data_IF_884611858555
#
_entry.id   IF_884611858555
#
_cell.length_a   1.000
_cell.length_b   1.000
_cell.length_c   1.000
_cell.angle_alpha   90.00
_cell.angle_beta   90.00
_cell.angle_gamma   90.00
#
_symmetry.space_group_name_H-M   'P 1'
#
loop_
_entity.id
_entity.type
_entity.pdbx_description
1 polymer ?
#
# COMPACT_ATOMS: atom_id res chain seq x y z
N UNK A 1 11.08 12.53 -9.75
CA UNK A 1 10.21 11.13 -9.16
C UNK A 1 9.76 10.13 -10.04
N UNK A 2 10.79 9.08 -10.47
CA UNK A 2 10.27 8.13 -11.28
C UNK A 2 9.18 6.70 -10.76
N UNK A 3 7.85 6.67 -11.06
CA UNK A 3 7.51 5.57 -10.45
C UNK A 3 8.14 4.45 -11.69
N UNK A 4 8.88 4.60 -12.34
CA UNK A 4 9.34 3.55 -13.32
C UNK A 4 9.42 2.36 -12.91
N UNK A 5 10.08 1.76 -11.66
CA UNK A 5 9.70 0.64 -10.70
C UNK A 5 9.22 -0.32 -10.80
N UNK A 6 7.94 0.08 -11.15
CA UNK A 6 6.04 -0.54 -11.32
C UNK A 6 6.32 -1.22 -12.82
N UNK A 7 6.60 -0.66 -13.72
CA UNK A 7 6.34 -1.28 -15.17
C UNK A 7 7.52 -2.50 -14.99
N UNK A 8 8.36 -2.56 -14.30
CA UNK A 8 9.59 -3.83 -14.12
C UNK A 8 8.71 -4.96 -13.21
N UNK A 9 8.34 -4.47 -12.29
CA UNK A 9 7.74 -5.39 -11.34
C UNK A 9 6.22 -6.36 -11.56
N UNK A 10 5.30 -5.45 -13.04
CA UNK A 10 4.17 -5.31 -13.64
C UNK A 10 4.20 -6.92 -14.39
N UNK A 11 5.86 -6.83 -14.94
CA UNK A 11 6.25 -7.68 -16.11
C UNK A 11 6.95 -9.20 -15.27
N UNK A 12 6.73 -9.27 -13.64
CA UNK A 12 7.49 -10.52 -12.93
C UNK A 12 5.73 -11.59 -13.21
N UNK A 13 6.04 -12.99 -13.25
CA UNK A 13 5.58 -14.00 -14.01
C UNK A 13 4.51 -14.50 -12.95
N UNK A 14 4.55 -14.03 -11.65
CA UNK A 14 3.50 -14.19 -10.88
C UNK A 14 1.78 -12.79 -10.31
N UNK A 15 2.51 -11.62 -11.54
CA UNK A 15 1.73 -10.71 -11.25
C UNK A 15 0.33 -11.43 -11.68
N UNK A 16 -0.47 -11.02 -11.26
CA UNK A 16 -1.92 -11.14 -11.34
C UNK A 16 -2.50 -9.97 -12.29
N UNK A 17 -3.35 -10.52 -13.64
CA UNK A 17 -3.83 -9.01 -14.58
C UNK A 17 -2.96 -8.02 -14.39
N UNK A 18 -2.91 -6.98 -13.37
CA UNK A 18 -2.33 -5.52 -13.49
C UNK A 18 -1.93 -5.07 -11.95
N UNK A 19 -0.92 -4.21 -12.08
CA UNK A 19 -0.74 -3.28 -11.04
C UNK A 19 -1.77 -1.84 -10.86
N UNK A 20 -2.26 -1.64 -9.73
CA UNK A 20 -2.69 -0.20 -9.62
C UNK A 20 -1.80 0.57 -8.56
N UNK A 21 -2.17 1.96 -8.63
CA UNK A 21 -1.32 3.08 -7.76
C UNK A 21 -2.67 4.02 -7.00
N UNK A 22 -2.49 4.03 -5.83
CA UNK A 22 -3.44 5.42 -5.41
C UNK A 22 -2.58 6.57 -5.70
N UNK A 23 -3.63 7.64 -5.36
CA UNK A 23 -3.36 9.19 -5.72
C UNK A 23 -2.16 10.02 -4.91
N UNK A 24 -1.62 8.94 -3.67
CA UNK A 24 -1.17 9.40 -2.93
C UNK A 24 0.39 8.87 -2.99
N UNK A 25 0.84 8.45 -4.13
CA UNK A 25 1.64 6.95 -4.70
C UNK A 25 3.20 8.23 -4.26
N UNK A 26 3.71 7.16 -3.45
CA UNK A 26 5.58 7.97 -3.51
C UNK A 26 6.11 6.73 -3.20
N UNK A 27 7.87 6.96 -3.23
CA UNK A 27 8.88 6.17 -3.42
C UNK A 27 8.92 5.42 -1.66
N UNK A 28 8.75 4.19 -1.55
CA UNK A 28 9.02 3.46 -0.70
C UNK A 28 10.24 2.97 -0.56
N UNK A 29 10.39 2.00 0.70
CA UNK A 29 11.59 1.60 0.75
C UNK A 29 11.35 -0.38 0.24
N UNK A 30 11.98 -0.71 -0.71
CA UNK A 30 11.26 -1.73 -1.56
C UNK A 30 10.71 -1.51 -2.74
N UNK A 31 8.93 -1.40 -2.16
CA UNK A 31 8.20 -1.37 -3.00
C UNK A 31 7.69 0.46 -3.13
N UNK A 32 6.84 1.10 -4.14
CA UNK A 32 6.01 2.31 -4.00
C UNK A 32 4.97 2.43 -2.42
N UNK A 33 4.70 3.09 -1.68
CA UNK A 33 3.78 3.41 -0.80
C UNK A 33 2.90 3.51 -1.68
N UNK A 34 1.40 3.34 -1.28
CA UNK A 34 0.28 3.76 -2.30
C UNK A 34 0.01 2.62 -3.11
N UNK A 35 0.69 1.45 -3.65
CA UNK A 35 0.34 0.34 -4.30
C UNK A 35 0.19 -0.77 -4.16
N UNK A 36 -0.66 -1.51 -5.19
CA UNK A 36 -1.30 -2.35 -5.10
C UNK A 36 -0.66 -3.61 -6.09
N UNK A 37 -0.10 -4.30 -5.62
CA UNK A 37 0.65 -5.48 -6.80
C UNK A 37 -0.37 -7.10 -5.97
N UNK A 38 -0.88 -7.33 -7.01
CA UNK A 38 -1.88 -8.79 -6.98
C UNK A 38 -0.48 -9.57 -7.58
N UNK A 39 -0.71 -10.87 -6.85
CA UNK A 39 -0.04 -11.80 -7.25
C UNK A 39 -0.70 -13.32 -6.86
N UNK A 40 -0.38 -13.91 -7.73
CA UNK A 40 -0.16 -15.88 -7.46
C UNK A 40 0.59 -16.45 -7.04
N UNK A 41 0.36 -17.30 -6.43
CA UNK A 41 1.42 -18.09 -5.92
C UNK A 41 2.76 -17.83 -5.52
N UNK A 42 2.68 -16.80 -5.42
CA UNK A 42 3.65 -16.07 -4.31
C UNK A 42 3.68 -14.77 -3.20
N UNK A 43 4.51 -14.61 -2.50
CA UNK A 43 4.42 -13.38 -1.87
C UNK A 43 5.70 -11.96 -2.46
N UNK A 44 5.49 -10.89 -2.03
CA UNK A 44 6.74 -10.36 -2.33
C UNK A 44 6.61 -9.06 -0.46
N UNK A 45 7.54 -9.82 0.41
CA UNK A 45 7.39 -9.21 1.88
C UNK A 45 8.10 -7.64 1.77
N UNK A 46 8.57 -7.17 0.90
CA UNK A 46 9.17 -6.08 0.39
C UNK A 46 8.09 -4.99 -0.37
N UNK A 47 6.79 -5.44 0.00
CA UNK A 47 5.62 -4.95 -0.98
C UNK A 47 4.34 -4.71 0.08
N UNK A 48 4.73 -5.60 1.23
CA UNK A 48 3.95 -5.36 2.64
C UNK A 48 3.93 -3.86 3.48
N UNK A 49 5.51 -3.84 3.47
CA UNK A 49 6.26 -2.65 4.43
C UNK A 49 6.94 -3.48 5.49
N UNK A 50 7.22 -2.63 5.89
CA UNK A 50 8.62 -3.17 7.43
C UNK A 50 8.00 -3.29 8.34
N UNK A 51 6.72 -1.81 8.35
CA UNK A 51 5.70 -2.04 9.45
C UNK A 51 4.04 -2.56 9.34
N UNK A 52 3.99 -4.03 9.46
CA UNK A 52 3.07 -5.39 9.14
C UNK A 52 2.25 -4.83 10.03
N UNK A 53 1.07 -4.59 9.63
CA UNK A 53 -0.27 -4.10 10.31
C UNK A 53 -0.40 -2.90 10.38
N UNK A 54 0.27 -2.15 9.99
CA UNK A 54 0.05 -0.50 9.54
C UNK A 54 -1.39 -0.17 9.49
N UNK A 55 -2.07 0.72 10.23
CA UNK A 55 -3.06 0.69 9.77
C UNK A 55 -3.90 1.65 10.72
N UNK A 56 -5.06 1.92 10.43
CA UNK A 56 -5.89 3.06 11.67
C UNK A 56 -6.99 2.18 11.89
N UNK A 57 -7.35 2.78 13.23
CA UNK A 57 -8.97 1.77 13.73
C UNK A 57 -9.48 3.37 14.51
N UNK A 58 -10.96 3.10 13.80
CA UNK A 58 -11.79 4.46 14.54
C UNK A 58 -13.30 4.01 16.08
N UNK A 59 -12.85 4.48 16.82
CA UNK A 59 -14.09 4.00 17.58
C UNK A 59 -15.06 4.81 17.48
N UNK A 60 -16.22 4.97 17.58
CA UNK A 60 -16.99 5.88 17.66
C UNK A 60 -17.59 6.18 19.01
N UNK A 61 -17.78 7.64 19.40
CA UNK A 61 -17.98 7.81 21.32
C UNK A 61 -18.93 8.24 20.94
N UNK A 62 -19.93 8.65 22.06
CA UNK A 62 -20.52 9.51 22.43
C UNK A 62 -20.83 10.84 22.54
N UNK A 63 -19.16 11.24 22.67
CA UNK A 63 -18.84 12.14 22.43
C UNK A 63 -19.71 13.57 21.19
N UNK A 64 -19.24 14.54 21.55
CA UNK A 64 -19.61 15.72 20.48
C UNK A 64 -18.16 16.58 20.54
N UNK A 65 -17.91 17.18 19.72
CA UNK A 65 -16.82 18.27 19.56
C UNK A 65 -16.97 18.96 20.38
N UNK A 66 -18.01 19.87 21.31
CA UNK A 66 -18.00 20.77 22.30
C UNK A 66 -17.68 19.88 23.79
N UNK A 67 -17.85 18.87 23.85
CA UNK A 67 -17.69 17.89 24.62
C UNK A 67 -15.60 17.67 25.08
N UNK A 68 -14.82 18.27 23.98
CA UNK A 68 -13.36 17.84 24.46
C UNK A 68 -12.55 19.50 24.74
N UNK A 69 -11.57 19.33 25.44
CA UNK A 69 -11.12 20.58 25.68
C UNK A 69 -10.48 21.68 24.32
#
# INVERSE_FOLDING_TARGET
>A
MRVSNLLIRAKMPFIFKHIAVMPDVHLGKGSTIGSVIPTKGAIIPAAVGVDIGCGMNALRTALTAEDLP
#
